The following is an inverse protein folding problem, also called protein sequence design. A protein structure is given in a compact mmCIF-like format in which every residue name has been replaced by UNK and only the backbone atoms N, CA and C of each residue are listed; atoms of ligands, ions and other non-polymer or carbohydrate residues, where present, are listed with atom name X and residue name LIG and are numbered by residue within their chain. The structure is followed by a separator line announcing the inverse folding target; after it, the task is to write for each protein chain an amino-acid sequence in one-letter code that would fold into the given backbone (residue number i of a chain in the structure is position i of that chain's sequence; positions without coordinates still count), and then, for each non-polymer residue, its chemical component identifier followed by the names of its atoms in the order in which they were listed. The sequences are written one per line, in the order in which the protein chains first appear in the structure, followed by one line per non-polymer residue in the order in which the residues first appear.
data_IF_086070821957
#
_entry.id   IF_086070821957
#
_cell.length_a   1.000
_cell.length_b   1.000
_cell.length_c   1.000
_cell.angle_alpha   90.00
_cell.angle_beta   90.00
_cell.angle_gamma   90.00
#
_symmetry.space_group_name_H-M   'P 1'
#
loop_
_entity.id
_entity.type
_entity.pdbx_description
1 polymer ?
#
# COMPACT_ATOMS: atom_id res chain seq x y z
N UNK A 1 -33.11 4.44 -6.54
CA UNK A 1 -31.82 4.13 -5.21
C UNK A 1 -30.60 3.53 -5.77
N UNK A 2 -29.38 4.50 -6.19
CA UNK A 2 -28.35 3.81 -6.59
C UNK A 2 -27.49 2.74 -5.71
N UNK A 3 -27.12 1.78 -6.49
CA UNK A 3 -26.40 0.41 -6.28
C UNK A 3 -25.20 1.05 -5.43
N UNK A 4 -24.67 0.05 -4.19
CA UNK A 4 -23.39 -0.19 -4.39
C UNK A 4 -22.36 0.09 -5.18
N UNK A 5 -22.63 -0.65 -6.11
CA UNK A 5 -21.36 -0.71 -7.22
C UNK A 5 -21.46 1.13 -7.74
N UNK A 6 -22.91 1.20 -8.27
CA UNK A 6 -22.93 2.59 -9.03
C UNK A 6 -22.14 3.37 -8.17
N UNK A 7 -22.40 3.81 -6.61
CA UNK A 7 -21.62 4.48 -6.10
C UNK A 7 -20.02 4.66 -5.91
N UNK A 8 -19.96 3.10 -6.14
CA UNK A 8 -18.29 2.82 -6.04
C UNK A 8 -17.71 3.64 -7.03
N UNK A 9 -18.36 3.09 -8.16
CA UNK A 9 -17.77 3.28 -9.46
C UNK A 9 -17.62 4.99 -9.81
N UNK A 10 -18.42 5.82 -9.59
CA UNK A 10 -18.65 7.10 -9.15
C UNK A 10 -17.76 7.43 -8.58
N UNK A 11 -17.51 6.96 -6.99
CA UNK A 11 -16.36 7.58 -6.01
C UNK A 11 -14.79 7.21 -7.39
N UNK A 12 -14.37 5.89 -7.76
CA UNK A 12 -13.30 5.75 -8.11
C UNK A 12 -13.42 6.08 -9.29
N UNK A 13 -14.11 6.95 -10.26
CA UNK A 13 -14.14 7.76 -11.30
C UNK A 13 -13.51 9.20 -10.90
N UNK A 14 -14.10 9.71 -10.40
CA UNK A 14 -14.15 11.05 -9.36
C UNK A 14 -12.24 10.73 -8.58
N UNK A 15 -12.06 9.84 -8.37
CA UNK A 15 -10.75 9.70 -7.75
C UNK A 15 -9.55 9.68 -8.70
N UNK A 16 -9.91 8.89 -9.89
CA UNK A 16 -9.08 8.90 -11.06
C UNK A 16 -9.15 9.99 -11.75
N UNK A 17 -9.70 11.19 -11.95
CA UNK A 17 -9.33 12.28 -12.87
C UNK A 17 -8.53 13.21 -12.13
N UNK A 18 -8.15 12.59 -10.36
CA UNK A 18 -7.50 13.67 -10.03
C UNK A 18 -6.15 13.24 -9.64
N UNK A 19 -5.95 12.07 -10.51
CA UNK A 19 -4.37 11.47 -10.27
C UNK A 19 -3.48 12.52 -10.57
N UNK A 20 -3.55 13.14 -12.32
CA UNK A 20 -2.51 14.07 -12.57
C UNK A 20 -2.57 15.31 -11.37
N UNK A 21 -3.24 15.48 -10.57
CA UNK A 21 -2.87 16.66 -9.96
C UNK A 21 -2.30 16.33 -7.99
N UNK A 22 -2.81 14.70 -7.80
CA UNK A 22 -1.85 14.23 -7.06
C UNK A 22 -0.70 14.55 -6.76
N UNK A 23 0.01 14.26 -5.55
CA UNK A 23 1.27 14.20 -5.19
C UNK A 23 1.70 12.89 -4.84
N UNK A 24 3.18 12.42 -4.68
CA UNK A 24 4.24 11.65 -4.06
C UNK A 24 3.72 11.26 -2.49
N UNK A 25 3.76 10.99 -1.83
CA UNK A 25 4.30 11.26 -0.28
C UNK A 25 5.79 11.76 -0.70
N UNK A 26 6.26 12.69 0.53
CA UNK A 26 7.68 13.24 0.63
C UNK A 26 8.49 12.07 0.69
N UNK A 27 9.51 12.35 0.01
CA UNK A 27 10.82 11.37 -0.08
C UNK A 27 10.68 10.09 -0.39
N UNK A 28 9.33 9.84 -1.25
CA UNK A 28 9.10 8.59 -1.36
C UNK A 28 9.84 8.05 -2.40
N UNK A 29 10.16 8.50 -3.54
CA UNK A 29 11.55 7.93 -5.02
C UNK A 29 12.85 7.51 -4.01
N UNK A 30 13.05 8.52 -3.35
CA UNK A 30 14.15 8.41 -2.54
C UNK A 30 14.29 6.86 -1.82
N UNK A 31 13.43 7.06 -0.75
CA UNK A 31 13.18 5.78 -0.09
C UNK A 31 13.26 4.30 -0.62
N UNK A 32 12.08 4.46 -2.04
CA UNK A 32 12.39 3.38 -2.56
C UNK A 32 13.87 2.78 -3.16
N UNK A 33 14.35 4.29 -4.15
CA UNK A 33 15.98 3.65 -4.24
C UNK A 33 16.79 3.60 -3.21
N UNK A 34 16.53 3.87 -1.69
CA UNK A 34 17.47 3.38 -0.69
C UNK A 34 17.42 1.99 -0.69
N UNK A 35 16.16 1.96 -0.16
CA UNK A 35 15.93 0.37 0.65
C UNK A 35 16.18 -0.43 -1.08
N UNK A 36 16.11 -0.41 -1.74
CA UNK A 36 16.25 -1.08 -3.76
C UNK A 36 18.07 -1.15 -2.95
N UNK A 37 19.22 -0.30 -2.83
CA UNK A 37 20.34 -0.30 -2.69
C UNK A 37 20.67 -1.15 -1.63
N UNK A 38 19.83 -1.40 -0.65
CA UNK A 38 19.93 -2.59 0.32
C UNK A 38 19.71 -3.83 0.37
N UNK A 39 18.87 -3.54 -1.15
CA UNK A 39 19.11 -5.19 -1.42
C UNK A 39 17.84 -5.40 -0.82
N UNK A 40 16.72 -4.52 -0.48
CA UNK A 40 14.68 -4.58 -0.21
C UNK A 40 14.48 -5.05 -1.86
N UNK A 41 12.92 -5.66 -1.92
CA UNK A 41 12.08 -5.80 -3.08
C UNK A 41 11.35 -5.23 -2.54
N UNK A 42 9.88 -4.40 -3.47
CA UNK A 42 9.24 -3.87 -3.27
C UNK A 42 8.12 -4.45 -3.83
N UNK A 43 6.77 -4.52 -3.39
CA UNK A 43 5.80 -4.78 -4.04
C UNK A 43 4.66 -3.95 -3.70
N UNK A 44 3.72 -3.20 -4.24
CA UNK A 44 2.48 -2.56 -4.07
C UNK A 44 1.23 -3.44 -4.13
N UNK A 45 0.55 -3.29 -2.83
CA UNK A 45 -0.64 -3.95 -3.09
C UNK A 45 -1.97 -2.70 -2.55
N UNK A 46 -2.80 -2.49 -3.35
CA UNK A 46 -3.98 -1.49 -2.73
C UNK A 46 -5.60 -1.85 -3.65
N UNK A 47 -6.20 -1.26 -2.78
CA UNK A 47 -7.50 -1.39 -3.42
C UNK A 47 -7.69 -0.47 -4.38
N UNK A 48 -7.02 -0.14 -5.25
CA UNK A 48 -6.99 0.69 -6.52
C UNK A 48 -7.33 -0.04 -7.89
N UNK A 49 -7.91 -0.21 -8.05
CA UNK A 49 -8.28 -1.07 -9.98
C UNK A 49 -7.36 -1.05 -10.20
N UNK A 50 -6.63 -2.29 -10.99
CA UNK A 50 -5.55 -2.79 -11.55
C UNK A 50 -5.03 -2.57 -12.27
N UNK A 51 -6.14 -1.56 -13.38
CA UNK A 51 -5.53 -1.19 -14.84
C UNK A 51 -4.89 0.50 -13.77
N UNK A 52 -5.74 1.23 -12.88
CA UNK A 52 -5.47 2.27 -12.89
C UNK A 52 -4.40 2.17 -12.12
N UNK A 53 -4.19 1.50 -11.23
CA UNK A 53 -2.73 1.52 -10.25
C UNK A 53 -1.70 1.26 -11.14
N UNK A 54 -1.92 0.81 -12.12
CA UNK A 54 -1.16 0.44 -13.40
C UNK A 54 -0.32 1.92 -14.04
N UNK A 55 -1.05 2.65 -14.45
CA UNK A 55 -1.63 3.92 -15.19
C UNK A 55 -0.77 4.72 -14.15
N UNK A 56 -1.46 5.22 -12.60
CA UNK A 56 -0.72 6.07 -12.06
C UNK A 56 0.57 5.76 -11.67
N UNK A 57 0.99 4.05 -11.76
CA UNK A 57 2.51 4.14 -11.17
C UNK A 57 3.54 4.81 -12.18
N UNK A 58 2.82 4.39 -13.58
CA UNK A 58 3.91 4.53 -14.82
C UNK A 58 3.73 6.55 -14.93
N UNK A 59 2.41 7.05 -14.74
CA UNK A 59 2.41 8.48 -14.30
C UNK A 59 3.81 8.83 -13.92
N UNK A 60 3.58 8.81 -12.47
CA UNK A 60 4.72 8.92 -11.41
C UNK A 60 6.02 8.26 -11.75
N UNK A 61 6.31 7.76 -12.75
CA UNK A 61 7.37 6.78 -13.03
C UNK A 61 8.21 5.94 -12.10
N UNK A 62 7.34 5.56 -11.42
CA UNK A 62 7.88 4.32 -9.91
C UNK A 62 7.96 2.57 -10.61
N UNK A 63 7.26 2.22 -11.66
CA UNK A 63 7.07 0.74 -12.15
C UNK A 63 8.77 0.22 -12.23
N UNK A 64 9.72 0.89 -12.46
CA UNK A 64 10.82 -0.15 -12.21
C UNK A 64 11.32 0.00 -10.76
N UNK A 65 10.71 0.10 -9.37
CA UNK A 65 10.62 0.34 -8.05
C UNK A 65 9.97 -1.27 -7.48
N UNK A 66 9.09 -1.43 -8.53
CA UNK A 66 8.01 -2.79 -8.18
C UNK A 66 8.12 -4.09 -8.52
N UNK A 67 8.60 -4.97 -8.12
CA UNK A 67 8.48 -6.45 -8.37
C UNK A 67 6.99 -6.80 -8.92
N UNK A 68 5.97 -6.36 -8.21
CA UNK A 68 4.43 -6.59 -8.61
C UNK A 68 3.86 -5.22 -8.18
N UNK A 69 2.70 -5.05 -8.83
CA UNK A 69 1.91 -4.61 -8.23
C UNK A 69 0.58 -5.29 -8.74
N UNK A 70 -0.57 -4.86 -7.64
CA UNK A 70 -1.40 -5.64 -7.01
C UNK A 70 -3.06 -4.94 -6.80
N UNK A 71 -3.83 -4.59 -7.87
CA UNK A 71 -4.46 -3.70 -7.19
C UNK A 71 -6.07 -4.74 -7.46
N UNK A 72 -7.14 -4.11 -7.51
CA UNK A 72 -8.35 -5.14 -7.39
C UNK A 72 -8.81 -5.10 -8.83
N UNK A 73 -10.00 -6.14 -9.08
CA UNK A 73 -10.33 -6.46 -10.66
C UNK A 73 -11.57 -6.04 -10.03
N UNK A 74 -12.27 -5.73 -8.50
CA UNK A 74 -13.31 -5.35 -8.16
C UNK A 74 -13.25 -4.16 -7.86
N UNK A 75 -14.49 -3.61 -7.28
CA UNK A 75 -14.58 -1.76 -5.95
C UNK A 75 -14.60 -2.77 -5.10
N UNK A 76 -13.99 -3.88 -4.09
CA UNK A 76 -14.43 -4.34 -3.16
C UNK A 76 -13.45 -4.32 -2.14
N UNK A 77 -13.13 -3.34 -1.14
CA UNK A 77 -11.92 -3.87 -0.40
C UNK A 77 -11.64 -4.70 -0.01
N UNK A 78 -12.37 -5.84 0.22
CA UNK A 78 -12.23 -7.49 0.93
C UNK A 78 -11.46 -8.00 -0.01
N UNK A 79 -11.33 -8.06 -1.12
CA UNK A 79 -10.33 -8.61 -2.42
C UNK A 79 -8.55 -8.04 -2.44
N UNK A 80 -8.59 -7.27 -1.52
CA UNK A 80 -7.32 -6.31 -1.14
C UNK A 80 -6.84 -7.60 -0.26
N UNK A 81 -7.77 -8.16 0.96
CA UNK A 81 -6.95 -9.38 1.44
C UNK A 81 -6.69 -10.51 0.65
N UNK A 82 -7.23 -10.81 0.51
CA UNK A 82 -7.71 -12.30 -0.57
C UNK A 82 -6.16 -12.14 -1.42
N UNK A 83 -5.53 -11.30 -2.21
CA UNK A 83 -4.72 -10.92 -2.85
C UNK A 83 -3.57 -10.57 -2.33
N UNK A 84 -3.77 -10.14 -1.20
CA UNK A 84 -1.97 -10.21 0.11
C UNK A 84 -2.21 -11.16 0.08
N UNK A 85 -3.09 -12.15 0.32
CA UNK A 85 -2.21 -13.89 1.31
C UNK A 85 -2.09 -14.82 0.06
N UNK A 86 -2.49 -14.14 -1.30
CA UNK A 86 -2.40 -14.76 -2.61
C UNK A 86 -0.63 -14.39 -2.64
N UNK A 87 -0.58 -13.29 -2.81
CA UNK A 87 0.72 -12.93 -3.03
C UNK A 87 1.81 -13.44 -2.08
N UNK A 88 1.90 -13.32 -0.53
CA UNK A 88 2.56 -13.70 0.39
C UNK A 88 3.26 -14.77 -0.06
N UNK A 89 1.88 -15.76 -0.54
CA UNK A 89 2.23 -17.89 -0.98
C UNK A 89 3.49 -17.98 -2.37
N UNK A 90 3.23 -16.79 -3.37
CA UNK A 90 3.90 -16.68 -4.22
C UNK A 90 5.29 -15.85 -4.34
N UNK A 91 5.43 -15.75 -2.91
CA UNK A 91 6.98 -14.66 -2.56
C UNK A 91 7.87 -15.40 -2.49
N UNK A 92 9.05 -15.39 -3.10
CA UNK A 92 9.97 -16.43 -2.62
C UNK A 92 10.98 -15.79 -1.15
N UNK A 93 9.95 -14.95 -0.37
CA UNK A 93 10.76 -15.06 1.09
C UNK A 93 9.64 -15.40 2.05
N UNK A 94 10.57 -15.64 3.33
CA UNK A 94 9.48 -16.29 4.12
C UNK A 94 8.90 -15.00 4.62
N UNK A 95 7.79 -14.97 5.77
CA UNK A 95 6.92 -14.14 6.14
C UNK A 95 7.82 -13.32 7.06
N UNK A 96 8.36 -13.28 7.52
CA UNK A 96 9.10 -12.67 8.37
C UNK A 96 10.17 -12.01 8.18
N UNK A 97 10.71 -12.36 7.15
CA UNK A 97 11.05 -11.15 5.97
C UNK A 97 10.55 -10.19 4.93
N UNK A 98 9.14 -10.32 5.96
CA UNK A 98 8.23 -9.14 5.08
C UNK A 98 7.79 -8.21 5.93
N UNK A 99 7.81 -6.96 5.81
CA UNK A 99 7.22 -5.96 5.99
C UNK A 99 5.90 -5.52 5.42
N UNK A 100 4.71 -5.20 5.84
CA UNK A 100 3.61 -4.28 5.03
C UNK A 100 4.06 -3.07 5.78
N UNK A 101 3.60 -2.22 4.97
CA UNK A 101 3.88 -0.63 5.67
C UNK A 101 2.49 0.22 4.38
N UNK A 102 1.57 0.70 5.63
CA UNK A 102 0.43 1.34 5.23
C UNK A 102 -0.12 2.20 5.58
N UNK A 103 -1.13 3.01 5.73
CA UNK A 103 -1.88 4.17 6.64
C UNK A 103 -2.93 3.78 6.83
N UNK A 104 -3.73 2.65 7.11
CA UNK A 104 -5.00 2.53 7.77
C UNK A 104 -5.37 0.95 8.53
N UNK A 105 -6.10 1.52 9.33
CA UNK A 105 -6.67 0.40 9.80
C UNK A 105 -6.86 -0.66 9.20
N UNK A 106 -7.33 -0.90 7.85
CA UNK A 106 -7.42 -2.30 6.95
C UNK A 106 -6.19 -2.40 6.60
N UNK A 107 -5.66 -1.68 6.29
CA UNK A 107 -3.73 -2.19 6.21
C UNK A 107 -3.46 -3.19 7.19
N UNK A 108 -3.46 -2.82 8.04
CA UNK A 108 -2.96 -3.99 9.44
C UNK A 108 -4.03 -5.22 9.43
N UNK A 109 -5.43 -4.86 9.15
CA UNK A 109 -5.80 -6.35 9.00
C UNK A 109 -5.43 -7.24 7.55
N UNK A 110 -5.01 -6.72 6.66
CA UNK A 110 -4.60 -7.07 5.53
C UNK A 110 -2.96 -8.22 5.87
N UNK A 111 -2.29 -7.06 6.89
CA UNK A 111 -1.07 -7.66 7.01
C UNK A 111 -1.10 -9.17 7.93
N UNK A 112 -2.05 -8.60 9.07
CA UNK A 112 -2.45 -9.76 10.12
C UNK A 112 -3.04 -10.80 8.94
N UNK A 113 -3.63 -10.62 8.43
CA UNK A 113 -4.07 -12.27 7.13
C UNK A 113 -3.18 -12.78 6.51
N UNK A 114 -2.10 -11.90 6.40
CA UNK A 114 -1.05 -12.13 5.10
C UNK A 114 0.15 -13.06 6.52
N UNK A 115 0.06 -12.43 7.57
CA UNK A 115 1.06 -13.27 8.67
C UNK A 115 2.12 -12.51 8.40
N UNK A 116 2.14 -11.18 8.29
CA UNK A 116 3.50 -10.28 8.11
C UNK A 116 3.27 -9.25 9.33
N UNK A 117 4.69 -8.90 9.32
CA UNK A 117 5.15 -7.21 9.60
C UNK A 117 4.32 -6.41 9.76
N UNK A 118 3.92 -5.32 10.56
CA UNK A 118 3.38 -4.07 9.70
C UNK A 118 3.43 -3.17 10.86
N UNK A 119 3.75 -1.66 9.53
CA UNK A 119 4.21 -0.61 10.42
C UNK A 119 3.29 -0.02 9.31
N UNK A 120 2.58 1.07 10.48
CA UNK A 120 1.74 2.14 10.25
C UNK A 120 2.07 3.81 10.09
N UNK A 121 1.63 4.08 8.99
CA UNK A 121 2.41 5.93 8.96
C UNK A 121 0.98 6.82 9.18
N UNK A 122 1.01 7.62 9.53
CA UNK A 122 0.30 8.63 10.17
C UNK A 122 0.33 9.72 9.00
N UNK A 123 0.79 9.89 8.08
CA UNK A 123 1.12 10.87 6.84
C UNK A 123 0.17 10.39 6.02
N UNK A 124 -1.38 9.37 6.23
CA UNK A 124 -2.14 9.22 5.72
C UNK A 124 -3.74 9.76 5.96
N UNK A 125 -4.32 8.95 5.59
CA UNK A 125 -5.98 9.48 6.12
C UNK A 125 -6.45 9.64 7.40
N UNK A 126 -5.70 8.43 8.62
CA UNK A 126 -6.28 8.06 9.76
C UNK A 126 -5.07 9.27 10.46
N UNK A 127 -5.70 9.09 12.19
CA UNK A 127 -5.05 9.88 12.65
C UNK A 127 -3.89 8.82 14.00
N UNK A 128 -2.87 9.18 14.48
CA UNK A 128 -1.99 8.23 15.18
C UNK A 128 -2.89 7.29 16.37
N UNK A 129 -3.76 8.10 17.19
CA UNK A 129 -4.59 7.89 18.08
C UNK A 129 -5.37 6.11 17.39
N UNK A 130 -5.84 6.42 16.46
CA UNK A 130 -6.82 5.37 15.69
C UNK A 130 -5.38 4.63 15.60
N UNK A 131 -4.54 4.56 14.93
CA UNK A 131 -3.39 3.45 14.54
C UNK A 131 -2.97 2.84 15.23
N UNK A 132 -2.53 3.81 16.78
CA UNK A 132 -2.44 2.68 17.93
C UNK A 132 -2.73 1.71 19.08
N UNK A 133 -4.43 1.62 18.17
CA UNK A 133 -4.98 0.51 18.75
C UNK A 133 -4.77 -0.81 17.92
N UNK A 134 -4.14 -0.79 17.32
CA UNK A 134 -3.80 -2.02 16.37
C UNK A 134 -2.43 -3.07 16.80
N UNK A 135 -1.80 -1.92 18.20
CA UNK A 135 -1.15 -2.80 18.53
C UNK A 135 0.67 -2.84 17.79
N UNK A 136 0.43 -2.33 16.75
CA UNK A 136 1.80 -2.38 15.56
C UNK A 136 2.69 -1.06 15.95
N UNK A 137 4.01 -1.21 15.17
CA UNK A 137 5.10 0.27 15.11
C UNK A 137 4.15 1.38 14.12
N UNK A 138 3.72 2.59 14.90
CA UNK A 138 3.72 3.58 14.36
C UNK A 138 4.22 4.78 13.65
N UNK A 139 4.47 4.88 12.85
CA UNK A 139 5.79 6.19 11.93
C UNK A 139 4.84 6.83 11.81
N UNK A 140 5.30 8.25 11.71
CA UNK A 140 4.83 10.16 11.16
C UNK A 140 5.34 9.84 9.65
N UNK A 141 6.49 8.73 8.86
CA UNK A 141 6.44 9.33 7.68
C UNK A 141 7.65 8.05 7.28
N UNK A 142 7.81 8.25 5.81
CA UNK A 142 8.04 6.78 5.51
C UNK A 142 9.39 6.83 5.47
N UNK A 143 9.94 8.38 5.68
CA UNK A 143 11.81 8.69 5.97
C UNK A 143 12.10 7.54 7.28
N UNK A 144 11.05 7.75 8.26
CA UNK A 144 11.13 7.11 9.61
C UNK A 144 11.33 5.60 9.78
N UNK A 145 9.73 5.15 8.58
CA UNK A 145 10.15 3.89 8.25
C UNK A 145 10.94 3.25 7.30
N UNK A 146 11.88 3.65 7.13
CA UNK A 146 12.86 3.53 5.73
C UNK A 146 14.32 3.45 7.11
N UNK A 147 14.45 4.09 7.80
CA UNK A 147 15.29 4.10 8.70
C UNK A 147 15.56 3.05 9.69
N UNK A 148 14.11 2.70 10.34
CA UNK A 148 13.39 1.63 10.83
C UNK A 148 14.25 0.26 9.88
N UNK A 149 13.46 0.28 9.01
CA UNK A 149 14.62 -1.38 8.12
C UNK A 149 15.38 -0.99 8.38
N UNK A 150 16.25 -0.58 7.95
CA UNK A 150 17.83 -0.18 7.52
C UNK A 150 18.39 -0.44 9.11
N UNK A 151 17.90 -0.19 10.07
CA UNK A 151 18.91 -0.10 11.09
C UNK A 151 18.00 -1.54 12.42
#
# INVERSE_FOLDING_TARGET
TETFEEVAHEYMEGYIQQVPNCRLQEGAVEILRTLSEAGYSHSLLSAYHQQRLEEAVDYFGLRKWFIRLIGLNDYYAHSKVENGIKWIRELPFPRQEVVFVGDMLHDYEVARAMGVDCILLTCGHQSRNQLERCGVLVLDSLSEAADRLLN
#
